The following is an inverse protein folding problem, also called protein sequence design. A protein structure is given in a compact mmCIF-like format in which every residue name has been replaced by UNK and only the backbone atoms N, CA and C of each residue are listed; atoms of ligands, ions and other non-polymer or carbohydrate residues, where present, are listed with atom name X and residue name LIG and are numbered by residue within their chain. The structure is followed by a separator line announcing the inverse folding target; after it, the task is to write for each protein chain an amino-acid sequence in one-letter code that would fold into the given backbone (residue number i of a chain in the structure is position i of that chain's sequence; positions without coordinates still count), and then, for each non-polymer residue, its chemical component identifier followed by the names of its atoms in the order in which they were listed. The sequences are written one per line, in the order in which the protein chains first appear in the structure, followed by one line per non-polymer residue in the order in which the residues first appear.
data_IF_752149865946
#
_entry.id   IF_752149865946
#
_cell.length_a   1.000
_cell.length_b   1.000
_cell.length_c   1.000
_cell.angle_alpha   90.00
_cell.angle_beta   90.00
_cell.angle_gamma   90.00
#
_symmetry.space_group_name_H-M   'P 1'
#
loop_
_entity.id
_entity.type
_entity.pdbx_description
1 polymer ?
#
# COMPACT_ATOMS: atom_id res chain seq x y z
N UNK A 1 -2.88 -1.98 -21.82
CA UNK A 1 -2.69 -0.91 -20.71
C UNK A 1 -1.43 -0.25 -21.10
N UNK A 2 -1.06 1.13 -21.38
CA UNK A 2 0.07 1.41 -21.24
C UNK A 2 0.53 1.63 -19.80
N UNK A 3 2.20 1.58 -19.87
CA UNK A 3 3.05 1.84 -18.51
C UNK A 3 2.19 2.36 -17.29
N UNK A 4 2.08 3.55 -17.99
CA UNK A 4 1.41 5.27 -16.77
C UNK A 4 0.09 4.37 -16.62
N UNK A 5 -0.99 3.73 -17.21
CA UNK A 5 -1.92 3.18 -17.02
C UNK A 5 -1.86 2.38 -15.83
N UNK A 6 -1.20 1.18 -15.58
CA UNK A 6 -0.52 0.09 -14.61
C UNK A 6 -0.43 1.21 -13.59
N UNK A 7 0.98 2.05 -13.97
CA UNK A 7 1.10 2.28 -12.68
C UNK A 7 0.10 3.05 -11.63
N UNK A 8 -0.74 4.02 -12.35
CA UNK A 8 -1.95 4.69 -11.86
C UNK A 8 -2.56 3.39 -11.15
N UNK A 9 -2.84 2.71 -11.79
CA UNK A 9 -3.98 1.82 -11.33
C UNK A 9 -3.42 1.03 -10.32
N UNK A 10 -2.04 0.49 -9.85
CA UNK A 10 -1.70 -0.21 -8.53
C UNK A 10 -0.77 1.24 -7.72
N UNK A 11 -1.15 2.27 -7.88
CA UNK A 11 -0.75 3.39 -6.87
C UNK A 11 -1.92 3.67 -6.28
N UNK A 12 -3.46 3.65 -7.37
CA UNK A 12 -4.60 3.61 -6.79
C UNK A 12 -5.18 2.19 -5.65
N UNK A 13 -4.49 1.72 -5.96
CA UNK A 13 -5.16 -0.17 -4.94
C UNK A 13 -3.81 0.09 -3.95
N UNK A 14 -2.71 0.46 -3.80
CA UNK A 14 -2.00 0.79 -2.86
C UNK A 14 -2.42 2.17 -2.27
N UNK A 15 -2.70 3.10 -2.55
CA UNK A 15 -3.82 4.32 -1.81
C UNK A 15 -4.55 3.66 -0.92
N UNK A 16 -6.03 2.79 -1.61
CA UNK A 16 -6.70 2.13 -0.79
C UNK A 16 -6.14 1.17 0.29
N UNK A 17 -5.38 0.37 -0.14
CA UNK A 17 -4.39 -0.31 0.91
C UNK A 17 -4.38 0.69 2.40
N UNK A 18 -3.28 1.26 2.00
CA UNK A 18 -2.86 2.32 3.11
C UNK A 18 -4.25 2.99 3.95
N UNK A 19 -5.49 3.34 2.97
CA UNK A 19 -6.49 3.86 3.99
C UNK A 19 -6.79 3.14 4.93
N UNK A 20 -7.38 1.61 4.05
CA UNK A 20 -7.97 0.72 4.89
C UNK A 20 -7.48 0.55 5.71
N UNK A 21 -5.75 0.32 5.83
CA UNK A 21 -4.79 -0.19 6.80
C UNK A 21 -4.90 0.88 8.22
N UNK A 22 -5.20 2.76 8.08
CA UNK A 22 -5.35 3.16 8.92
C UNK A 22 -6.48 3.20 9.65
N UNK A 23 -7.73 3.05 8.64
CA UNK A 23 -9.05 2.53 9.37
C UNK A 23 -9.02 1.54 10.05
N UNK A 24 -8.29 0.18 10.10
CA UNK A 24 -8.01 -0.70 10.43
C UNK A 24 -7.45 -0.48 12.00
N UNK A 25 -6.62 0.31 11.68
CA UNK A 25 -5.83 0.74 13.38
C UNK A 25 -6.45 1.20 14.06
N UNK A 26 -7.57 2.27 13.51
CA UNK A 26 -8.24 3.40 14.47
C UNK A 26 -9.19 2.01 14.71
N UNK A 27 -10.50 1.18 14.68
CA UNK A 27 -11.26 0.70 14.98
C UNK A 27 -10.10 -0.62 16.43
N UNK A 28 -8.70 -0.49 16.07
CA UNK A 28 -8.29 -1.81 16.79
C UNK A 28 -7.81 -0.98 18.02
N UNK A 29 -7.66 0.41 18.19
CA UNK A 29 -7.14 1.20 19.00
C UNK A 29 -8.49 1.23 20.02
N UNK A 30 -9.45 2.00 19.64
CA UNK A 30 -10.98 2.04 19.84
C UNK A 30 -11.66 0.84 20.87
N UNK A 31 -10.92 -0.90 20.37
CA UNK A 31 -11.69 -2.02 20.96
C UNK A 31 -10.26 -2.36 21.94
N UNK A 32 -9.61 -2.11 22.49
CA UNK A 32 -8.00 -1.85 23.46
C UNK A 32 -7.65 -3.42 22.99
N UNK A 33 -7.05 -3.20 21.59
CA UNK A 33 -6.06 -4.36 21.11
C UNK A 33 -5.12 -4.12 21.78
N UNK A 34 -4.61 -5.59 21.56
CA UNK A 34 -2.97 -5.31 22.22
C UNK A 34 -1.97 -4.29 21.05
N UNK A 35 -1.15 -3.74 21.50
CA UNK A 35 -0.11 -2.80 20.84
C UNK A 35 0.49 -3.60 19.83
N UNK A 36 1.12 -4.76 20.53
CA UNK A 36 2.11 -5.67 19.45
C UNK A 36 1.34 -5.64 17.53
N UNK A 37 -0.23 -5.95 18.47
CA UNK A 37 -0.89 -6.48 16.83
C UNK A 37 -1.28 -4.77 16.16
N UNK A 38 -1.45 -3.80 16.80
CA UNK A 38 -1.28 -2.39 16.54
C UNK A 38 0.04 -2.12 15.33
N UNK A 39 0.92 -2.53 15.77
CA UNK A 39 2.60 -2.19 15.40
C UNK A 39 2.62 -2.93 13.95
N UNK A 40 1.93 -3.82 14.11
CA UNK A 40 2.58 -5.30 12.80
C UNK A 40 1.24 -4.21 11.78
N UNK A 41 0.43 -3.76 12.02
CA UNK A 41 -0.52 -2.76 11.37
C UNK A 41 0.03 -1.45 10.80
N UNK A 42 0.86 -1.30 11.51
CA UNK A 42 1.06 0.22 11.53
C UNK A 42 2.48 0.26 10.62
N UNK A 43 2.70 -1.42 10.41
CA UNK A 43 4.25 -1.65 9.97
C UNK A 43 4.14 -1.90 8.46
N UNK A 44 2.53 -2.28 8.53
CA UNK A 44 1.93 -2.60 7.11
C UNK A 44 1.64 -1.35 6.22
N UNK A 45 0.76 -0.39 6.86
CA UNK A 45 0.99 1.05 6.52
C UNK A 45 1.50 1.52 5.61
N UNK A 46 3.05 1.44 6.80
CA UNK A 46 4.04 2.47 6.67
C UNK A 46 4.80 1.67 5.19
N UNK A 47 5.42 0.75 4.80
CA UNK A 47 5.81 -0.13 3.83
C UNK A 47 4.50 -0.35 2.57
N UNK A 48 3.76 -0.29 3.07
CA UNK A 48 2.37 0.36 1.81
C UNK A 48 2.84 2.12 1.07
N UNK A 49 2.99 2.43 2.15
CA UNK A 49 2.67 4.30 1.73
C UNK A 49 4.13 4.02 1.23
N UNK A 50 5.34 4.28 1.64
CA UNK A 50 6.42 3.64 0.90
C UNK A 50 6.28 3.00 -0.64
N UNK A 51 5.83 2.09 -0.75
CA UNK A 51 5.32 1.22 -2.15
C UNK A 51 4.60 1.98 -2.86
N UNK A 52 3.56 2.35 -2.42
CA UNK A 52 2.69 4.27 -3.48
C UNK A 52 4.00 4.56 -3.85
N UNK A 53 4.37 5.42 -2.89
CA UNK A 53 5.61 6.50 -3.89
C UNK A 53 7.00 5.80 -4.53
N UNK A 54 6.78 4.12 -4.16
CA UNK A 54 8.37 3.69 -5.56
C UNK A 54 7.27 4.08 -6.92
N UNK A 55 5.93 3.19 -6.96
CA UNK A 55 5.22 3.21 -8.12
C UNK A 55 5.08 4.69 -9.00
N UNK A 56 4.37 5.44 -7.96
CA UNK A 56 4.47 6.78 -8.81
C UNK A 56 5.61 7.32 -9.26
N UNK A 57 7.08 7.47 -8.64
CA UNK A 57 8.00 7.34 -9.22
C UNK A 57 8.63 6.63 -10.47
N UNK A 58 7.90 5.67 -10.69
CA UNK A 58 8.30 4.82 -11.49
C UNK A 58 9.57 4.06 -10.90
N UNK A 59 10.00 3.71 -9.82
CA UNK A 59 11.35 2.90 -8.88
C UNK A 59 10.31 1.24 -9.13
N UNK A 60 9.76 0.89 -9.43
CA UNK A 60 9.04 -0.63 -9.84
C UNK A 60 8.34 -0.59 -11.37
N UNK A 61 8.94 0.26 -12.18
CA UNK A 61 8.65 0.08 -13.97
C UNK A 61 8.81 -1.44 -14.24
N UNK A 62 9.82 -1.79 -13.81
CA UNK A 62 10.38 -3.29 -14.66
C UNK A 62 9.22 -4.00 -14.46
N UNK A 63 8.96 -4.53 -13.40
CA UNK A 63 7.71 -5.17 -12.23
C UNK A 63 6.34 -4.99 -13.10
N UNK A 64 6.09 -3.84 -14.12
CA UNK A 64 4.61 -3.12 -14.34
C UNK A 64 4.65 -3.10 -16.03
N UNK A 65 6.31 -3.63 -16.56
CA UNK A 65 6.26 -3.24 -18.02
C UNK A 65 6.64 -4.92 -18.25
N UNK A 66 7.22 -5.89 -17.48
CA UNK A 66 6.95 -6.95 -18.35
C UNK A 66 5.74 -7.83 -18.12
N UNK A 67 4.82 -7.63 -18.72
CA UNK A 67 3.72 -8.27 -18.55
C UNK A 67 3.35 -9.78 -19.85
N UNK A 68 4.36 -10.61 -19.24
CA UNK A 68 4.01 -11.95 -20.06
C UNK A 68 4.26 -12.46 -18.21
N UNK A 69 3.32 -12.78 -18.26
CA UNK A 69 2.51 -13.68 -16.96
C UNK A 69 1.89 -14.84 -18.19
#
# INVERSE_FOLDING_TARGET
MELEERRELVAEFLRRCVIYAEESISRKRDRGVLEEEISKWESYRDFTKHAVSEVENGDLDDWLASGEG
#
